data_IF_729014583703
#
_entry.id   IF_729014583703
#
_cell.length_a   1.000
_cell.length_b   1.000
_cell.length_c   1.000
_cell.angle_alpha   90.00
_cell.angle_beta   90.00
_cell.angle_gamma   90.00
#
_symmetry.space_group_name_H-M   'P 1'
#
loop_
_entity.id
_entity.type
_entity.pdbx_description
1 polymer ?
#
# COMPACT_ATOMS: atom_id res chain seq x y z
N UNK A 1 22.30 9.84 52.91
CA UNK A 1 21.49 9.84 51.65
C UNK A 1 20.97 10.54 50.67
N UNK A 2 20.49 12.02 51.74
CA UNK A 2 19.77 13.24 50.87
C UNK A 2 20.05 13.70 49.61
N UNK A 3 21.89 13.69 49.62
CA UNK A 3 22.91 14.31 48.37
C UNK A 3 22.94 13.32 46.63
N UNK A 4 22.40 12.28 47.24
CA UNK A 4 22.18 11.58 46.27
C UNK A 4 21.04 11.76 44.96
N UNK A 5 20.23 11.76 45.69
CA UNK A 5 18.44 12.03 45.02
C UNK A 5 18.64 13.44 44.71
N UNK A 6 19.23 13.79 45.33
CA UNK A 6 19.41 15.44 44.49
C UNK A 6 20.04 15.75 43.33
N UNK A 7 21.02 14.96 43.67
CA UNK A 7 21.87 14.61 42.21
C UNK A 7 21.09 14.06 40.89
N UNK A 8 20.27 13.04 41.20
CA UNK A 8 20.10 11.73 40.64
C UNK A 8 18.35 12.83 40.01
N UNK A 9 17.90 13.36 40.56
CA UNK A 9 16.62 14.04 40.37
C UNK A 9 17.15 15.56 39.29
N UNK A 10 18.41 16.14 39.50
CA UNK A 10 18.95 17.11 38.25
C UNK A 10 19.51 16.55 37.40
N UNK A 11 20.14 15.19 37.51
CA UNK A 11 20.28 14.63 36.11
C UNK A 11 19.37 14.03 35.17
N UNK A 12 18.04 13.77 35.96
CA UNK A 12 16.97 13.29 35.07
C UNK A 12 16.46 14.58 34.91
N UNK A 13 16.46 15.84 35.44
CA UNK A 13 15.78 16.85 34.39
C UNK A 13 16.45 17.25 33.68
N UNK A 14 17.95 17.08 33.75
CA UNK A 14 18.63 17.65 32.22
C UNK A 14 18.36 16.35 31.02
N UNK A 15 18.07 15.50 31.20
CA UNK A 15 18.02 14.33 30.50
C UNK A 15 16.42 14.82 29.66
N UNK A 16 15.38 15.08 30.26
CA UNK A 16 13.69 15.29 29.95
C UNK A 16 14.40 16.65 29.07
N UNK A 17 15.33 17.80 29.34
CA UNK A 17 15.25 19.19 28.94
C UNK A 17 16.06 18.49 27.53
N UNK A 18 17.42 18.04 27.38
CA UNK A 18 17.44 17.71 26.30
C UNK A 18 17.19 16.65 25.47
N UNK A 19 16.18 15.91 25.85
CA UNK A 19 14.90 15.18 25.02
C UNK A 19 13.67 16.07 24.40
N UNK A 20 13.49 16.63 25.43
CA UNK A 20 12.48 17.96 24.70
C UNK A 20 12.89 19.00 23.80
N UNK A 21 14.38 19.31 24.27
CA UNK A 21 15.26 20.11 23.33
C UNK A 21 15.46 19.62 22.15
N UNK A 22 15.84 18.61 22.04
CA UNK A 22 15.90 17.72 20.72
C UNK A 22 14.70 17.52 19.76
N UNK A 23 13.93 17.07 20.61
CA UNK A 23 12.71 17.09 19.36
C UNK A 23 11.94 18.49 18.87
N UNK A 24 12.71 19.61 19.66
CA UNK A 24 12.05 20.99 19.32
C UNK A 24 12.47 20.91 18.33
N UNK A 25 13.93 21.01 18.27
CA UNK A 25 15.12 21.61 17.37
C UNK A 25 14.68 20.78 16.41
N UNK A 26 15.15 19.77 16.16
CA UNK A 26 14.56 18.53 14.66
C UNK A 26 12.70 19.21 14.37
N UNK A 27 12.45 19.68 15.08
CA UNK A 27 10.79 19.55 14.36
C UNK A 27 11.07 20.97 14.12
N UNK A 28 11.81 22.20 14.48
CA UNK A 28 11.81 23.47 13.89
C UNK A 28 13.05 23.24 12.62
N UNK A 29 13.92 22.40 12.84
CA UNK A 29 15.27 22.73 11.52
C UNK A 29 14.44 21.75 9.96
N UNK A 30 12.80 20.87 10.64
CA UNK A 30 12.19 20.44 9.33
C UNK A 30 13.18 19.61 8.43
N UNK A 31 14.51 19.22 8.68
CA UNK A 31 15.43 18.60 7.55
C UNK A 31 14.18 17.56 6.66
N UNK A 32 14.80 17.47 5.47
CA UNK A 32 13.94 17.04 4.39
C UNK A 32 13.80 15.35 4.52
N UNK A 33 15.20 14.84 4.89
CA UNK A 33 14.85 13.78 5.49
C UNK A 33 13.92 13.09 6.36
N UNK A 34 13.47 13.81 7.86
CA UNK A 34 13.13 13.36 8.69
C UNK A 34 11.59 13.90 8.10
N UNK A 35 11.23 14.91 7.03
CA UNK A 35 9.97 15.22 6.74
C UNK A 35 9.51 13.85 6.00
N UNK A 36 10.03 13.27 4.94
CA UNK A 36 10.01 12.37 3.90
C UNK A 36 9.62 11.29 5.01
N UNK A 37 10.42 10.83 6.27
CA UNK A 37 9.76 9.80 6.85
C UNK A 37 8.88 9.75 7.82
N UNK A 38 8.11 11.11 7.95
CA UNK A 38 7.19 11.59 8.59
C UNK A 38 5.78 11.61 7.99
N UNK A 39 5.72 11.88 6.81
CA UNK A 39 4.94 12.10 5.97
C UNK A 39 4.59 10.07 5.58
N UNK A 40 5.49 9.58 5.09
CA UNK A 40 4.99 8.40 5.00
C UNK A 40 4.68 7.73 6.26
N UNK A 41 5.53 7.86 7.74
CA UNK A 41 4.43 7.39 8.91
C UNK A 41 3.00 7.73 9.35
N UNK A 42 2.07 9.32 8.29
CA UNK A 42 1.44 9.97 8.50
C UNK A 42 0.12 9.01 7.42
N UNK A 43 0.91 8.78 6.41
CA UNK A 43 0.24 7.90 4.93
C UNK A 43 -0.43 6.50 5.97
N UNK A 44 0.62 5.89 6.50
CA UNK A 44 0.35 4.68 7.04
C UNK A 44 -0.31 5.17 8.49
N UNK A 45 -1.13 3.38 8.95
CA UNK A 45 -1.84 2.70 9.87
C UNK A 45 -1.36 1.50 10.68
N UNK A 46 -1.66 1.34 11.51
CA UNK A 46 -1.13 0.20 11.93
C UNK A 46 -2.37 -1.04 12.09
N UNK A 47 -2.62 -2.23 11.08
CA UNK A 47 -3.65 -3.13 11.12
C UNK A 47 -3.23 -4.53 12.05
N UNK A 48 -4.26 -4.69 12.89
CA UNK A 48 -3.76 -6.43 13.75
C UNK A 48 -4.04 -7.46 13.31
N UNK A 49 -4.39 -7.27 12.08
CA UNK A 49 -4.41 -8.26 10.71
C UNK A 49 -3.21 -8.48 9.54
N UNK A 50 -3.29 -7.56 9.19
CA UNK A 50 -2.26 -7.29 8.69
C UNK A 50 -0.62 -6.56 8.53
N UNK A 51 -0.81 -5.88 9.83
CA UNK A 51 0.32 -5.28 10.03
C UNK A 51 0.39 -3.64 9.54
N UNK A 52 0.45 -3.41 8.23
CA UNK A 52 0.50 -1.68 7.61
C UNK A 52 -1.20 -2.02 6.89
N UNK A 53 -1.23 -0.76 6.87
CA UNK A 53 -2.62 -0.55 6.30
C UNK A 53 -1.90 1.46 5.75
N UNK A 54 -3.05 1.83 4.92
CA UNK A 54 -3.06 3.38 4.76
C UNK A 54 -4.59 3.75 5.45
N UNK A 55 -4.11 5.07 5.97
CA UNK A 55 -4.62 5.51 6.80
C UNK A 55 -5.98 6.07 6.18
N UNK A 56 -7.15 6.05 6.10
CA UNK A 56 -8.44 7.17 5.30
C UNK A 56 -7.99 8.53 5.20
N UNK A 57 -8.71 8.80 4.60
CA UNK A 57 -9.02 10.28 4.06
C UNK A 57 -7.88 10.78 4.38
N UNK A 58 -6.85 10.40 3.87
CA UNK A 58 -5.46 11.61 3.73
C UNK A 58 -5.17 11.80 3.03
N UNK A 59 -4.64 12.97 2.47
CA UNK A 59 -3.93 14.04 1.08
C UNK A 59 -2.50 14.71 1.71
N UNK A 60 -1.59 13.90 1.25
CA UNK A 60 -0.33 14.42 2.13
C UNK A 60 0.68 14.04 0.32
N UNK A 61 1.33 15.18 0.17
CA UNK A 61 2.38 15.57 -0.84
C UNK A 61 3.67 15.39 0.28
N UNK A 62 3.90 13.87 -0.76
CA UNK A 62 5.39 12.95 -0.01
C UNK A 62 6.86 13.65 -1.38
N UNK A 63 7.51 14.02 -0.60
CA UNK A 63 8.86 14.40 -1.51
C UNK A 63 10.06 13.75 -1.10
N UNK A 64 10.42 12.63 -1.67
CA UNK A 64 11.91 12.01 -1.01
C UNK A 64 13.10 13.13 -0.87
N UNK A 65 13.45 12.91 0.08
CA UNK A 65 14.44 13.57 0.55
C UNK A 65 15.78 13.81 -0.42
N UNK A 66 15.97 12.95 -1.12
CA UNK A 66 16.68 13.33 -1.99
C UNK A 66 16.81 13.59 -3.65
N UNK A 67 15.03 14.61 -3.86
CA UNK A 67 14.54 14.67 -4.75
C UNK A 67 14.72 13.80 -6.04
N UNK A 68 14.53 12.25 -5.78
CA UNK A 68 14.36 11.08 -6.33
C UNK A 68 12.78 11.04 -7.48
N UNK A 69 11.95 11.36 -6.96
CA UNK A 69 10.43 11.87 -6.85
C UNK A 69 9.97 12.33 -5.76
N UNK A 70 8.50 13.08 -6.64
CA UNK A 70 7.60 13.33 -5.36
C UNK A 70 6.47 13.01 -5.76
N UNK A 71 5.25 13.03 -5.24
CA UNK A 71 4.07 12.69 -5.64
C UNK A 71 2.57 13.68 -4.60
N UNK A 72 1.87 13.73 -5.02
CA UNK A 72 0.35 13.56 -4.09
C UNK A 72 -0.13 12.45 -3.48
N UNK A 73 0.15 12.01 -2.78
CA UNK A 73 -0.63 10.52 -1.93
C UNK A 73 -2.25 10.88 -1.25
N UNK A 74 -3.72 10.18 -1.93
CA UNK A 74 -4.20 11.05 -1.46
C UNK A 74 -5.21 9.69 -1.10
N UNK A 75 -5.19 9.11 -0.17
CA UNK A 75 -6.57 8.29 0.11
C UNK A 75 -7.93 7.80 0.40
N UNK A 76 -9.02 7.57 0.22
CA UNK A 76 -10.68 7.66 0.29
C UNK A 76 -10.93 6.94 1.60
N UNK A 77 -12.74 7.44 1.59
CA UNK A 77 -13.19 7.20 3.11
C UNK A 77 -12.65 5.19 3.47
N UNK A 78 -12.38 4.54 2.76
CA UNK A 78 -11.69 2.91 3.04
C UNK A 78 -10.30 2.88 2.89
N UNK A 79 -9.51 4.21 3.08
CA UNK A 79 -7.83 3.81 2.67
C UNK A 79 -7.38 3.04 1.78
N UNK A 80 -7.79 3.24 0.31
CA UNK A 80 -7.52 2.89 -0.80
C UNK A 80 -6.76 3.87 -1.24
N UNK A 81 -5.87 3.81 -2.20
CA UNK A 81 -5.16 4.94 -2.51
C UNK A 81 -5.98 5.51 -4.20
N UNK A 82 -5.62 7.09 -3.72
CA UNK A 82 -7.07 7.65 -5.00
C UNK A 82 -8.03 8.61 -3.70
N UNK A 83 -8.72 8.76 -4.71
CA UNK A 83 -10.06 9.58 -4.17
C UNK A 83 -11.44 9.04 -4.77
N UNK A 84 -11.32 8.19 -5.78
CA UNK A 84 -12.55 7.43 -6.33
C UNK A 84 -13.21 6.74 -4.72
N UNK A 85 -14.61 6.49 -4.60
CA UNK A 85 -14.67 5.73 -3.73
C UNK A 85 -15.92 4.15 -4.66
N UNK A 86 -15.52 3.35 -4.06
CA UNK A 86 -16.36 2.51 -4.34
C UNK A 86 -18.05 2.67 -4.87
N UNK A 87 -18.28 2.55 -6.31
CA UNK A 87 -19.92 3.00 -7.17
C UNK A 87 -19.88 1.43 -6.85
N UNK A 88 -20.94 1.27 -6.39
CA UNK A 88 -21.64 0.07 -6.45
C UNK A 88 -22.74 -0.85 -7.31
N UNK A 89 -22.65 0.72 -8.53
CA UNK A 89 -23.29 0.41 -9.50
C UNK A 89 -22.30 0.05 -10.93
N UNK A 90 -20.99 0.10 -10.78
CA UNK A 90 -19.94 -0.23 -11.76
C UNK A 90 -19.39 -1.22 -11.41
N UNK A 91 -19.41 -2.05 -12.12
CA UNK A 91 -18.29 -3.02 -12.10
C UNK A 91 -17.22 -2.88 -11.81
N UNK A 92 -16.39 -3.30 -10.42
CA UNK A 92 -15.21 -2.84 -9.98
C UNK A 92 -13.90 -4.25 -10.58
N UNK A 93 -13.01 -3.39 -10.49
CA UNK A 93 -11.66 -4.07 -10.30
C UNK A 93 -10.99 -3.62 -9.34
N UNK A 94 -10.14 -4.81 -8.26
CA UNK A 94 -9.06 -4.31 -7.33
C UNK A 94 -7.81 -4.69 -7.65
N UNK A 95 -6.80 -3.81 -7.69
CA UNK A 95 -5.85 -3.74 -8.21
C UNK A 95 -5.02 -4.33 -6.58
N UNK A 96 -4.42 -5.45 -6.88
CA UNK A 96 -3.51 -5.69 -5.32
C UNK A 96 -2.19 -6.40 -5.79
N UNK A 97 -1.72 -5.84 -4.33
CA UNK A 97 0.23 -5.43 -4.81
C UNK A 97 0.87 -4.99 -3.72
N UNK A 98 2.27 -4.93 -3.81
CA UNK A 98 2.98 -4.23 -3.05
C UNK A 98 2.87 -2.87 -3.31
N UNK A 99 4.16 -2.19 -3.10
CA UNK A 99 4.07 -0.50 -3.34
C UNK A 99 4.34 -0.32 -4.93
N UNK A 100 4.74 -1.07 -5.20
CA UNK A 100 4.63 -0.76 -7.18
C UNK A 100 3.07 -0.60 -7.35
N UNK A 101 2.35 -1.45 -7.13
CA UNK A 101 0.61 -0.87 -7.38
C UNK A 101 -0.01 -0.20 -6.94
N UNK A 102 0.80 -0.06 -5.59
CA UNK A 102 0.30 1.28 -4.38
C UNK A 102 0.76 2.68 -5.22
N UNK A 103 1.38 2.69 -6.28
CA UNK A 103 1.82 3.23 -6.79
C UNK A 103 2.83 4.55 -5.93
N UNK A 104 4.04 4.09 -5.07
CA UNK A 104 5.13 4.72 -4.11
C UNK A 104 5.86 5.12 -5.53
N UNK A 105 6.24 6.64 -5.06
CA UNK A 105 6.77 7.41 -5.97
C UNK A 105 6.07 8.26 -6.97
N UNK A 106 5.04 7.84 -7.29
CA UNK A 106 4.15 8.51 -7.91
C UNK A 106 2.76 9.27 -7.83
N UNK A 107 2.37 10.22 -8.20
CA UNK A 107 1.06 11.05 -8.06
C UNK A 107 -0.39 9.78 -8.33
N UNK A 108 -1.36 10.44 -7.44
CA UNK A 108 -2.53 8.98 -7.92
C UNK A 108 -2.62 8.79 -9.00
N UNK A 109 -3.04 9.88 -10.18
CA UNK A 109 -2.88 9.76 -11.44
C UNK A 109 -1.89 9.13 -12.38
N UNK A 110 -1.06 9.10 -11.87
CA UNK A 110 0.13 7.91 -11.99
C UNK A 110 0.47 6.74 -11.69
N UNK A 111 -0.44 6.46 -10.88
CA UNK A 111 -0.61 5.12 -10.91
C UNK A 111 -0.93 4.21 -11.28
N UNK A 112 -0.36 3.20 -11.64
CA UNK A 112 -1.39 1.90 -12.19
C UNK A 112 -2.23 1.11 -12.51
N UNK A 113 -2.62 1.39 -11.48
CA UNK A 113 -3.89 1.22 -10.63
C UNK A 113 -5.47 2.30 -11.31
N UNK A 114 -5.03 3.44 -11.12
CA UNK A 114 -5.51 5.01 -11.69
C UNK A 114 -5.83 4.60 -13.63
N UNK A 115 -4.74 4.41 -14.01
CA UNK A 115 -4.57 4.37 -15.67
C UNK A 115 -5.37 3.64 -16.26
N UNK A 116 -5.52 2.34 -15.63
CA UNK A 116 -6.84 0.87 -15.96
C UNK A 116 -8.29 1.36 -16.01
N UNK A 117 -8.43 2.51 -14.82
CA UNK A 117 -9.77 3.46 -14.82
C UNK A 117 -10.69 3.36 -15.81
N UNK A 118 -11.86 2.42 -15.69
CA UNK A 118 -12.81 2.12 -17.36
C UNK A 118 -12.11 1.60 -18.64
N UNK A 119 -11.39 0.50 -17.99
CA UNK A 119 -10.65 -0.84 -18.94
C UNK A 119 -11.81 -1.23 -19.16
N UNK A 120 -12.12 -1.70 -20.84
CA UNK A 120 -12.85 -2.48 -21.40
C UNK A 120 -13.04 -3.83 -20.74
N UNK A 121 -13.59 -4.39 -20.33
CA UNK A 121 -13.49 -6.17 -19.96
C UNK A 121 -14.81 -6.55 -20.71
N UNK A 122 -15.05 -8.13 -20.61
CA UNK A 122 -16.30 -8.42 -20.55
C UNK A 122 -16.82 -8.23 -20.03
N UNK A 123 -18.29 -7.50 -20.78
CA UNK A 123 -19.45 -6.98 -19.31
C UNK A 123 -19.16 -5.79 -19.06
N UNK A 124 -18.67 -4.75 -19.83
CA UNK A 124 -18.24 -3.42 -19.54
C UNK A 124 -17.09 -2.85 -18.74
N UNK A 125 -16.75 -1.55 -18.90
CA UNK A 125 -16.05 -0.67 -18.39
C UNK A 125 -15.94 -1.14 -16.75
N UNK A 126 -14.71 -1.67 -16.40
CA UNK A 126 -14.25 -1.87 -14.88
C UNK A 126 -14.42 -0.03 -14.18
N UNK A 127 -14.53 -0.23 -12.70
CA UNK A 127 -14.14 1.02 -11.90
C UNK A 127 -12.64 -0.02 -11.33
N UNK A 128 -11.71 0.66 -11.59
CA UNK A 128 -10.47 0.26 -11.08
C UNK A 128 -10.28 0.66 -9.42
N UNK A 129 -10.03 0.07 -7.98
CA UNK A 129 -9.94 0.46 -6.93
C UNK A 129 -8.26 -0.47 -6.57
N UNK A 130 -7.70 0.66 -5.95
CA UNK A 130 -5.78 0.42 -5.60
C UNK A 130 -6.36 -0.23 -4.08
N UNK A 131 -6.43 -1.14 -3.93
CA UNK A 131 -6.17 -2.26 -2.58
C UNK A 131 -5.03 -2.48 -2.52
N UNK A 132 -3.61 -1.96 -3.26
CA UNK A 132 -2.11 -2.09 -2.53
C UNK A 132 -1.76 -1.33 -1.34
N UNK A 133 -1.03 -1.99 -1.14
CA UNK A 133 0.02 -1.27 0.30
C UNK A 133 1.30 -1.67 0.03
N UNK A 134 2.19 -0.62 0.69
CA UNK A 134 3.95 -0.97 0.66
C UNK A 134 4.35 -2.10 1.91
N UNK A 135 5.23 -2.87 1.26
CA UNK A 135 5.66 -4.28 1.89
C UNK A 135 4.70 -5.15 2.26
N UNK A 136 3.42 -5.11 1.48
CA UNK A 136 2.29 -6.39 1.10
C UNK A 136 3.74 -7.28 0.84
N UNK A 137 3.20 -8.81 0.94
CA UNK A 137 3.27 -9.72 0.22
C UNK A 137 2.07 -10.86 -0.22
N UNK A 138 1.72 -12.04 -1.05
CA UNK A 138 0.91 -12.16 -0.83
C UNK A 138 -0.35 -12.70 0.12
N UNK A 139 0.09 -13.18 1.04
CA UNK A 139 -0.71 -12.98 2.68
C UNK A 139 -1.22 -11.56 2.88
N UNK A 140 -0.63 -10.57 2.75
CA UNK A 140 -1.13 -8.89 3.55
C UNK A 140 -2.09 -8.92 2.49
N UNK A 141 -2.12 -8.88 1.14
CA UNK A 141 -2.88 -8.93 -0.24
C UNK A 141 -4.07 -9.52 0.03
N UNK A 142 -4.15 -10.74 0.32
CA UNK A 142 -5.48 -11.77 0.22
C UNK A 142 -5.79 -11.24 1.93
N UNK A 143 -5.63 -10.94 2.85
CA UNK A 143 -6.13 -10.45 4.06
C UNK A 143 -6.92 -9.08 3.72
N UNK A 144 -5.90 -8.16 3.34
CA UNK A 144 -6.57 -6.97 2.69
C UNK A 144 -7.58 -7.33 1.89
N UNK A 145 -8.07 -8.30 0.90
CA UNK A 145 -8.49 -8.12 -0.34
C UNK A 145 -9.87 -8.94 0.68
N UNK A 146 -10.07 -10.12 1.75
CA UNK A 146 -10.52 -10.42 2.25
C UNK A 146 -11.42 -9.24 2.92
N UNK A 147 -10.71 -8.21 3.74
CA UNK A 147 -11.53 -7.11 4.88
C UNK A 147 -12.32 -6.42 3.81
N UNK A 148 -11.30 -5.98 2.66
CA UNK A 148 -12.37 -5.34 1.38
C UNK A 148 -13.29 -5.78 0.43
N UNK A 149 -13.71 -6.98 0.17
CA UNK A 149 -14.40 -7.36 -0.62
C UNK A 149 -15.54 -7.36 -0.09
N UNK A 150 -16.18 -7.53 1.10
CA UNK A 150 -17.49 -7.24 1.65
C UNK A 150 -18.11 -6.18 1.31
N UNK A 151 -16.87 -5.04 1.52
CA UNK A 151 -17.21 -3.42 1.34
C UNK A 151 -17.74 -2.98 -0.35
N UNK A 152 -16.73 -3.89 -0.95
CA UNK A 152 -16.75 -4.18 -2.69
C UNK A 152 -17.92 -4.87 -3.09
N UNK A 153 -19.09 -4.02 -3.24
CA UNK A 153 -20.28 -4.63 -3.69
C UNK A 153 -20.89 -5.11 -4.56
N UNK A 154 -20.10 -4.83 -6.12
CA UNK A 154 -20.17 -5.17 -7.70
C UNK A 154 -18.30 -5.44 -7.72
N UNK A 155 -17.80 -6.21 -6.98
CA UNK A 155 -16.02 -6.54 -7.07
C UNK A 155 -16.91 -8.05 -8.14
N UNK A 156 -16.13 -7.70 -9.19
CA UNK A 156 -16.01 -8.84 -10.89
C UNK A 156 -14.53 -9.51 -11.00
N UNK A 157 -13.22 -8.44 -10.55
CA UNK A 157 -12.03 -8.92 -10.79
C UNK A 157 -11.26 -8.46 -10.01
N UNK A 158 -10.03 -9.56 -9.83
CA UNK A 158 -8.70 -8.82 -8.95
C UNK A 158 -8.09 -8.94 -10.06
N UNK A 159 -6.59 -8.09 -10.24
CA UNK A 159 -6.12 -7.99 -10.69
C UNK A 159 -4.45 -7.80 -9.57
N UNK A 160 -3.98 -9.37 -9.58
CA UNK A 160 -2.69 -9.01 -8.23
C UNK A 160 -1.26 -9.21 -8.93
N UNK A 161 -0.89 -8.40 -8.65
CA UNK A 161 0.48 -7.95 -9.13
C UNK A 161 1.10 -8.04 -7.89
N UNK A 162 2.35 -8.92 -8.04
CA UNK A 162 3.77 -8.41 -7.11
C UNK A 162 5.00 -8.94 -7.91
N UNK A 163 5.98 -7.83 -7.49
CA UNK A 163 7.25 -7.45 -7.60
C UNK A 163 7.96 -8.92 -6.56
N UNK A 164 8.74 -9.57 -7.20
CA UNK A 164 9.40 -10.76 -5.49
C UNK A 164 9.98 -10.39 -5.13
N UNK A 165 9.69 -9.84 -4.28
CA UNK A 165 10.26 -8.75 -3.09
C UNK A 165 10.63 -9.47 -1.89
N UNK A 166 10.56 -10.87 -1.69
CA UNK A 166 10.90 -12.02 -1.14
C UNK A 166 12.59 -12.60 -1.13
N UNK A 167 13.24 -12.12 0.03
CA UNK A 167 14.79 -13.08 -0.51
C UNK A 167 14.46 -14.59 -0.33
N UNK A 168 15.42 -15.59 -1.03
CA UNK A 168 15.28 -17.08 -1.10
C UNK A 168 14.42 -17.73 0.06
N UNK A 169 13.81 -16.94 1.00
CA UNK A 169 14.16 -18.34 2.23
C UNK A 169 12.17 -18.47 2.24
N UNK A 170 11.14 -17.70 1.74
CA UNK A 170 9.84 -17.75 1.53
C UNK A 170 9.19 -18.45 0.12
N UNK A 171 9.99 -18.95 -0.84
CA UNK A 171 9.54 -19.57 -2.10
C UNK A 171 8.49 -20.57 -1.87
N UNK A 172 8.85 -21.62 -0.55
CA UNK A 172 8.36 -22.74 -0.63
C UNK A 172 6.44 -22.40 -0.40
N UNK A 173 6.43 -21.60 0.80
CA UNK A 173 5.38 -21.28 2.04
C UNK A 173 4.48 -20.65 0.75
N UNK A 174 4.98 -19.54 0.21
CA UNK A 174 4.06 -18.70 -0.76
C UNK A 174 3.43 -18.88 -1.94
N UNK A 175 4.23 -20.00 -2.74
CA UNK A 175 4.02 -20.73 -3.76
C UNK A 175 2.91 -21.48 -3.14
N UNK A 176 2.56 -22.10 -2.08
CA UNK A 176 1.83 -23.25 -1.94
C UNK A 176 0.68 -22.37 -1.68
N UNK A 177 0.82 -21.02 -0.91
CA UNK A 177 -0.35 -20.32 -0.79
C UNK A 177 -0.84 -19.40 -1.96
N UNK A 178 -0.25 -18.99 -2.73
CA UNK A 178 -0.43 -18.29 -4.08
C UNK A 178 -1.26 -19.92 -5.04
N UNK A 179 -0.72 -20.87 -5.34
CA UNK A 179 -1.42 -21.93 -5.50
C UNK A 179 -2.84 -22.80 -4.60
N UNK A 180 -2.77 -22.05 -3.71
CA UNK A 180 -4.08 -22.79 -2.81
C UNK A 180 -4.97 -21.62 -3.08
N UNK A 181 -4.80 -19.76 -2.94
CA UNK A 181 -5.27 -18.91 -3.89
C UNK A 181 -6.38 -18.86 -4.98
N UNK A 182 -5.24 -20.08 -6.07
CA UNK A 182 -5.49 -20.15 -7.44
C UNK A 182 -6.40 -21.33 -7.33
N UNK A 183 -6.15 -22.11 -6.11
CA UNK A 183 -7.28 -23.37 -5.77
C UNK A 183 -8.19 -22.98 -5.24
N UNK A 184 -8.69 -22.21 -4.87
CA UNK A 184 -9.61 -21.55 -4.06
C UNK A 184 -10.68 -20.50 -4.98
N UNK A 185 -9.78 -20.00 -6.19
CA UNK A 185 -10.42 -18.91 -7.24
C UNK A 185 -10.26 -19.67 -8.57
N UNK A 186 -11.45 -20.76 -8.64
CA UNK A 186 -11.28 -21.26 -9.95
C UNK A 186 -10.58 -20.55 -11.12
N UNK A 187 -9.46 -20.89 -12.20
CA UNK A 187 -9.33 -20.29 -12.91
C UNK A 187 -9.21 -20.60 -14.11
N UNK A 188 -9.62 -20.28 -15.39
CA UNK A 188 -8.89 -20.17 -16.56
C UNK A 188 -8.26 -18.87 -17.21
N UNK A 189 -6.66 -18.54 -17.67
CA UNK A 189 -5.91 -17.69 -17.83
C UNK A 189 -6.20 -16.96 -19.47
N UNK A 190 -6.46 -15.26 -19.28
CA UNK A 190 -6.13 -14.51 -20.11
C UNK A 190 -5.21 -13.63 -19.57
N UNK A 191 -3.62 -14.25 -19.31
CA UNK A 191 -2.45 -12.98 -19.10
C UNK A 191 -1.56 -12.37 -19.84
N UNK A 192 -2.14 -13.09 -21.64
CA UNK A 192 -0.54 -12.93 -22.26
C UNK A 192 -0.90 -11.60 -22.93
N UNK A 193 -1.99 -10.82 -23.16
CA UNK A 193 -2.33 -9.50 -23.62
C UNK A 193 -2.13 -8.29 -22.67
N UNK A 194 -2.14 -8.45 -21.40
CA UNK A 194 -2.16 -7.16 -20.73
C UNK A 194 -0.33 -7.21 -20.97
N UNK A 195 0.65 -7.75 -20.90
CA UNK A 195 2.14 -8.09 -21.14
C UNK A 195 2.74 -7.41 -21.97
N UNK A 196 1.55 -7.49 -23.25
CA UNK A 196 1.77 -7.07 -24.74
C UNK A 196 1.47 -5.81 -24.53
N UNK A 197 0.45 -5.08 -23.93
CA UNK A 197 0.13 -3.56 -24.29
C UNK A 197 0.99 -2.72 -23.23
N UNK A 198 1.60 -3.11 -22.32
CA UNK A 198 2.01 -2.56 -21.25
C UNK A 198 3.79 -2.66 -21.78
N UNK A 199 4.44 -2.91 -22.47
CA UNK A 199 5.82 -3.11 -22.80
C UNK A 199 6.91 -3.44 -21.67
N UNK A 200 6.68 -4.13 -20.74
CA UNK A 200 7.58 -4.08 -19.44
C UNK A 200 8.07 -5.59 -19.78
N UNK A 201 9.45 -5.51 -20.04
CA UNK A 201 10.85 -6.89 -19.94
C UNK A 201 11.09 -6.90 -18.14
N UNK A 202 10.59 -7.61 -17.69
CA UNK A 202 10.83 -8.13 -16.63
C UNK A 202 10.09 -9.32 -15.86
N UNK A 203 10.75 -10.78 -15.01
CA UNK A 203 9.46 -11.33 -14.26
C UNK A 203 8.21 -11.33 -13.50
N UNK A 204 7.32 -10.52 -14.41
CA UNK A 204 5.91 -10.33 -13.49
C UNK A 204 5.32 -11.88 -14.07
N UNK A 205 4.82 -11.86 -12.98
CA UNK A 205 3.46 -12.48 -12.23
C UNK A 205 2.07 -11.87 -12.43
N UNK A 206 1.22 -11.55 -13.54
CA UNK A 206 0.15 -10.84 -14.08
C UNK A 206 -1.06 -11.91 -13.64
N UNK A 207 -2.32 -11.55 -12.25
CA UNK A 207 -2.87 -12.69 -12.13
C UNK A 207 -4.48 -11.98 -12.23
N UNK A 208 -5.16 -12.12 -13.30
CA UNK A 208 -6.56 -11.27 -13.67
C UNK A 208 -7.48 -12.68 -13.15
N UNK A 209 -7.86 -12.78 -11.81
CA UNK A 209 -8.61 -13.18 -11.34
C UNK A 209 -10.62 -13.16 -11.72
N UNK A 210 -11.47 -14.16 -12.12
CA UNK A 210 -12.71 -13.49 -12.00
C UNK A 210 -13.13 -13.88 -10.58
N UNK A 211 -13.81 -12.95 -9.74
CA UNK A 211 -14.20 -12.90 -8.65
C UNK A 211 -15.54 -13.40 -8.53
N UNK A 212 -15.59 -14.79 -7.62
CA UNK A 212 -16.87 -15.69 -7.63
C UNK A 212 -16.55 -16.12 -6.19
N UNK A 213 -17.76 -15.97 -5.20
CA UNK A 213 -17.67 -15.90 -3.69
C UNK A 213 -18.72 -17.24 -3.48
#
# INVERSE_FOLDING_TARGET
MKGFFYWAGRALVFFILVLVGTEILLNVLKSPSLQFYRDQKLLHRYNPVYYVDLAPNKDIFIRHFAGKWEGRFRTNSLGMRGLEEPDSTKPQLACLGDSLVMGFGVSDEDTFCHQLNGIELKGGARQTLNLAVDAYGSLGALRRLQDMAPKLKNLKEVLFLFLETTSLFQKNLELKECYRMTRLMKFEAEIQTLIEILGFSLNFLVLLIPFRL
#
